data_IF_560539743150
#
_entry.id   IF_560539743150
#
_cell.length_a   1.000
_cell.length_b   1.000
_cell.length_c   1.000
_cell.angle_alpha   90.00
_cell.angle_beta   90.00
_cell.angle_gamma   90.00
#
_symmetry.space_group_name_H-M   'P 1'
#
loop_
_entity.id
_entity.type
_entity.pdbx_description
1 polymer ?
#
# COMPACT_ATOMS: atom_id res chain seq x y z
N UNK A 1 16.42 8.62 -5.32
CA UNK A 1 15.60 8.04 -6.16
C UNK A 1 15.60 6.53 -7.09
N UNK A 2 16.37 5.56 -6.04
CA UNK A 2 16.62 3.99 -6.63
C UNK A 2 15.33 3.55 -5.70
N UNK A 3 14.85 3.86 -4.30
CA UNK A 3 13.69 3.41 -3.77
C UNK A 3 12.26 3.77 -4.44
N UNK A 4 12.11 5.03 -5.05
CA UNK A 4 10.65 5.08 -5.64
C UNK A 4 10.37 4.93 -7.13
N UNK A 5 11.87 4.57 -7.64
CA UNK A 5 12.21 3.42 -8.94
C UNK A 5 11.25 2.05 -8.67
N UNK A 6 12.10 1.41 -7.24
CA UNK A 6 11.75 0.39 -7.40
C UNK A 6 10.24 0.13 -7.08
N UNK A 7 9.23 1.07 -6.19
CA UNK A 7 8.25 1.16 -5.75
C UNK A 7 6.95 1.04 -7.22
N UNK A 8 7.74 2.43 -8.17
CA UNK A 8 7.15 2.38 -9.48
C UNK A 8 6.95 1.03 -10.47
N UNK A 9 8.16 0.26 -10.23
CA UNK A 9 8.57 -0.82 -10.53
C UNK A 9 7.04 -1.85 -9.95
N UNK A 10 7.36 -2.14 -8.80
CA UNK A 10 6.54 -2.86 -7.83
C UNK A 10 4.77 -2.91 -8.08
N UNK A 11 4.51 -1.31 -8.20
CA UNK A 11 3.16 -0.92 -8.89
C UNK A 11 2.67 -1.36 -10.12
N UNK A 12 4.02 -1.31 -11.16
CA UNK A 12 3.71 -1.85 -12.55
C UNK A 12 3.15 -3.31 -12.80
N UNK A 13 4.13 -4.33 -11.84
CA UNK A 13 3.81 -5.46 -11.81
C UNK A 13 2.43 -5.77 -10.50
N UNK A 14 2.13 -4.96 -9.90
CA UNK A 14 0.56 -4.95 -9.71
C UNK A 14 -0.68 -5.11 -10.51
N UNK A 15 -0.38 -4.13 -11.69
CA UNK A 15 -1.35 -3.55 -12.11
C UNK A 15 -1.25 -4.58 -13.37
N UNK A 16 0.07 -5.75 -13.84
CA UNK A 16 0.34 -6.52 -14.53
C UNK A 16 -0.54 -8.19 -14.00
N UNK A 17 -0.25 -8.33 -12.72
CA UNK A 17 -1.13 -9.45 -11.90
C UNK A 17 -2.54 -8.90 -12.21
N UNK A 18 -3.09 -8.39 -11.52
CA UNK A 18 -4.27 -7.77 -11.73
C UNK A 18 -5.15 -8.08 -12.93
N UNK A 19 -4.40 -8.18 -13.90
CA UNK A 19 -5.09 -7.97 -15.58
C UNK A 19 -4.74 -9.52 -15.73
N UNK A 20 -4.41 -10.47 -14.84
CA UNK A 20 -4.53 -11.69 -15.08
C UNK A 20 -5.90 -12.93 -14.89
N UNK A 21 -5.89 -13.78 -15.38
CA UNK A 21 -7.34 -14.90 -14.83
C UNK A 21 -6.96 -15.36 -13.43
N UNK A 22 -8.50 -15.06 -12.84
CA UNK A 22 -8.19 -15.66 -11.09
C UNK A 22 -7.75 -17.21 -11.64
N UNK A 23 -6.96 -17.98 -10.80
CA UNK A 23 -6.69 -17.58 -9.70
C UNK A 23 -5.46 -15.99 -9.37
N UNK A 24 -4.71 -15.97 -10.67
CA UNK A 24 -3.56 -15.59 -10.93
C UNK A 24 -4.05 -14.03 -10.06
N UNK A 25 -4.68 -13.22 -10.84
CA UNK A 25 -4.79 -12.13 -10.32
C UNK A 25 -5.03 -11.76 -8.72
N UNK A 26 -5.51 -12.34 -7.97
CA UNK A 26 -5.33 -12.25 -6.24
C UNK A 26 -4.16 -12.45 -5.79
N UNK A 27 -2.74 -12.77 -6.44
CA UNK A 27 -1.49 -12.24 -6.01
C UNK A 27 -1.31 -10.83 -6.39
N UNK A 28 -2.28 -9.96 -7.06
CA UNK A 28 -2.08 -8.49 -7.55
C UNK A 28 -2.08 -7.80 -5.94
N UNK A 29 -2.97 -8.16 -4.80
CA UNK A 29 -3.38 -7.51 -3.63
C UNK A 29 -2.52 -7.37 -2.87
N UNK A 30 -1.48 -8.67 -2.68
CA UNK A 30 0.31 -8.44 -2.23
C UNK A 30 1.27 -7.54 -2.45
N UNK A 31 0.81 -7.24 -3.85
CA UNK A 31 1.65 -6.51 -4.56
C UNK A 31 1.43 -4.51 -4.69
N UNK A 32 0.06 -4.70 -4.88
CA UNK A 32 -0.33 -3.63 -4.76
C UNK A 32 0.07 -2.75 -2.80
N UNK A 33 -0.47 -3.38 -2.23
CA UNK A 33 -0.01 -3.69 -0.84
C UNK A 33 1.23 -3.12 -0.47
N UNK A 34 2.47 -3.90 -1.24
CA UNK A 34 3.83 -3.69 -0.70
C UNK A 34 4.10 -2.20 -1.70
N UNK A 35 3.60 -2.06 -2.78
CA UNK A 35 3.69 -1.04 -3.15
C UNK A 35 3.17 0.08 -2.31
N UNK A 36 2.41 0.35 -2.22
CA UNK A 36 1.81 1.50 -1.31
C UNK A 36 2.32 1.43 0.28
N UNK A 37 2.17 0.38 0.84
CA UNK A 37 3.32 0.76 2.02
C UNK A 37 5.11 1.26 1.78
N UNK A 38 5.42 0.82 0.61
CA UNK A 38 6.73 1.04 0.62
C UNK A 38 6.58 2.73 0.27
N UNK A 39 5.86 3.07 -0.24
CA UNK A 39 5.60 4.41 -0.52
C UNK A 39 4.92 5.26 -0.09
N UNK A 40 4.17 5.11 0.90
CA UNK A 40 3.78 5.42 2.38
C UNK A 40 5.21 5.94 3.28
N UNK A 41 5.95 4.61 3.30
CA UNK A 41 7.32 5.10 4.22
C UNK A 41 8.00 5.80 3.84
N UNK A 42 8.39 5.94 1.83
CA UNK A 42 8.92 6.75 1.97
C UNK A 42 8.61 8.05 1.88
N UNK A 43 7.18 8.47 1.83
CA UNK A 43 6.90 9.84 2.32
C UNK A 43 7.09 10.05 3.63
N UNK A 44 6.88 9.21 4.80
CA UNK A 44 6.89 9.60 5.90
C UNK A 44 8.34 9.87 6.04
N UNK A 45 9.42 9.22 5.50
CA UNK A 45 10.75 9.14 5.38
C UNK A 45 11.29 10.96 4.97
N UNK A 46 10.50 11.62 3.99
CA UNK A 46 10.62 12.22 3.32
C UNK A 46 9.79 13.81 4.24
N UNK A 47 8.83 13.42 4.64
CA UNK A 47 8.31 14.39 5.54
C UNK A 47 9.10 14.66 6.95
N UNK A 48 10.01 14.13 7.41
CA UNK A 48 10.49 13.88 8.54
C UNK A 48 8.99 13.53 9.46
N UNK A 49 8.11 12.53 9.68
CA UNK A 49 7.16 12.14 10.17
C UNK A 49 7.52 10.07 10.27
N UNK A 50 7.63 9.71 11.47
CA UNK A 50 6.93 8.39 11.23
C UNK A 50 7.92 8.08 13.16
N UNK A 51 7.18 7.05 13.46
CA UNK A 51 7.91 6.36 14.73
C UNK A 51 8.72 5.32 14.33
N UNK A 52 9.23 5.03 15.35
CA UNK A 52 9.65 3.21 14.82
C UNK A 52 8.59 2.32 14.75
N UNK A 53 8.53 1.56 13.40
CA UNK A 53 7.30 0.69 12.78
C UNK A 53 5.89 1.34 12.73
N UNK A 54 5.58 2.18 12.36
CA UNK A 54 4.12 2.06 12.49
C UNK A 54 3.38 0.96 11.53
N UNK A 55 1.93 0.94 11.82
CA UNK A 55 1.09 -0.33 11.60
C UNK A 55 0.57 0.63 10.28
N UNK A 56 0.65 -0.31 8.78
CA UNK A 56 0.07 0.06 7.48
C UNK A 56 -1.01 1.06 7.59
N UNK A 57 -2.00 1.49 8.32
CA UNK A 57 -2.98 2.26 8.44
C UNK A 57 -2.44 3.26 9.16
N UNK A 58 -1.52 3.21 10.46
CA UNK A 58 -0.61 4.50 11.05
C UNK A 58 -0.66 5.55 10.10
N UNK A 59 -0.01 5.30 8.61
CA UNK A 59 0.54 6.49 8.03
C UNK A 59 -0.59 7.33 7.99
N UNK A 60 -2.05 7.49 7.97
CA UNK A 60 -2.98 8.01 7.30
C UNK A 60 -2.58 9.17 8.43
N UNK A 61 -2.44 8.62 9.75
CA UNK A 61 -2.99 9.82 10.64
C UNK A 61 -1.72 10.57 11.01
N UNK A 62 -0.23 9.72 10.75
CA UNK A 62 1.25 10.07 10.67
C UNK A 62 1.30 11.07 9.52
N UNK A 63 0.70 11.08 8.09
CA UNK A 63 1.08 12.41 6.97
C UNK A 63 0.08 13.31 6.89
N UNK A 64 -1.16 12.42 7.59
CA UNK A 64 -1.97 13.90 7.86
C UNK A 64 -1.79 15.36 7.79
N UNK A 65 -1.25 15.68 9.25
CA UNK A 65 -0.45 17.26 9.60
C UNK A 65 0.17 17.81 8.80
N UNK A 66 1.06 16.92 7.52
CA UNK A 66 1.80 17.34 6.83
C UNK A 66 1.42 18.03 5.51
N UNK A 67 0.29 17.28 4.91
CA UNK A 67 -0.31 17.21 4.06
C UNK A 67 -1.27 19.08 3.98
N UNK A 68 -0.95 19.56 2.97
CA UNK A 68 -1.80 21.31 3.20
C UNK A 68 -2.98 21.24 2.77
N UNK A 69 -3.07 20.37 1.22
CA UNK A 69 -4.53 20.33 0.96
C UNK A 69 -4.87 19.03 0.47
N UNK A 70 -6.11 18.69 1.59
CA UNK A 70 -7.16 17.59 1.78
C UNK A 70 -6.85 16.20 2.28
N UNK A 71 -5.03 16.19 2.94
CA UNK A 71 -5.13 15.04 3.56
C UNK A 71 -4.75 13.98 2.73
N UNK A 72 -4.36 13.11 3.09
CA UNK A 72 -3.95 11.24 2.96
C UNK A 72 -5.25 10.90 2.11
N UNK A 73 -5.92 11.00 1.13
CA UNK A 73 -7.11 10.60 0.51
C UNK A 73 -6.92 8.93 1.01
N UNK A 74 -8.70 8.44 0.57
CA UNK A 74 -8.42 6.98 0.39
C UNK A 74 -8.14 5.91 1.33
N UNK A 75 -8.71 6.26 2.93
CA UNK A 75 -8.06 5.45 3.69
C UNK A 75 -9.04 4.35 3.93
N UNK A 76 -10.46 4.14 3.48
CA UNK A 76 -10.95 3.30 3.92
C UNK A 76 -11.16 2.15 2.69
N UNK A 77 -10.68 2.93 1.79
CA UNK A 77 -10.24 1.61 0.42
C UNK A 77 -9.00 0.79 0.79
N UNK A 78 -8.36 1.80 1.93
CA UNK A 78 -6.87 0.95 2.02
C UNK A 78 -7.22 0.18 2.83
N UNK A 79 -8.03 0.29 3.51
CA UNK A 79 -8.29 -0.21 4.61
C UNK A 79 -9.11 -1.66 4.29
N UNK A 80 -9.86 -1.53 3.07
CA UNK A 80 -10.88 -2.82 2.20
C UNK A 80 -9.71 -3.73 1.82
N UNK A 81 -7.94 -2.97 1.16
CA UNK A 81 -7.23 -3.39 0.92
C UNK A 81 -6.60 -4.16 1.43
N UNK A 82 -6.19 -3.90 2.93
CA UNK A 82 -5.65 -4.53 4.25
C UNK A 82 -6.62 -5.92 3.95
N UNK A 83 -7.75 -5.21 4.47
CA UNK A 83 -8.72 -6.38 5.37
C UNK A 83 -8.47 -7.87 3.83
N UNK A 84 -8.54 -7.56 2.75
CA UNK A 84 -8.51 -8.49 1.54
C UNK A 84 -7.18 -8.94 1.40
N UNK A 85 -6.18 -8.38 1.76
CA UNK A 85 -5.03 -8.93 1.76
C UNK A 85 -4.29 -9.66 3.01
N UNK A 86 -5.33 -9.46 4.29
CA UNK A 86 -4.92 -10.62 5.10
C UNK A 86 -5.88 -11.84 5.12
N UNK A 87 -6.90 -11.75 4.73
CA UNK A 87 -7.86 -12.75 4.32
C UNK A 87 -7.15 -13.44 3.44
N UNK A 88 -6.55 -12.92 1.87
CA UNK A 88 -5.76 -13.98 1.15
C UNK A 88 -4.34 -14.40 2.13
N UNK A 89 -3.90 -14.11 2.07
CA UNK A 89 -2.43 -14.16 3.26
C UNK A 89 -2.70 -15.23 4.52
N UNK A 90 -3.53 -15.34 5.16
CA UNK A 90 -4.03 -15.45 6.74
C UNK A 90 -4.86 -16.75 5.89
N UNK A 91 -5.94 -16.88 5.20
CA UNK A 91 -6.94 -17.37 5.31
C UNK A 91 -7.35 -18.76 4.00
N UNK A 92 -6.50 -17.85 2.59
CA UNK A 92 -6.77 -18.13 1.34
C UNK A 92 -7.73 -18.11 1.05
N UNK A 93 -8.44 -17.06 1.51
CA UNK A 93 -9.52 -16.45 0.34
C UNK A 93 -9.35 -15.65 -0.42
N UNK A 94 -9.82 -16.09 -1.64
CA UNK A 94 -9.76 -15.71 -2.83
C UNK A 94 -10.82 -14.49 -3.07
N UNK A 95 -10.48 -13.12 -3.07
CA UNK A 95 -11.21 -11.90 -3.86
C UNK A 95 -12.88 -11.81 -4.29
#
# INVERSE_FOLDING_TARGET
MQRLAFIKYLYTVAVEQSKQPEPLSSSSILSFHNSIELFLQLASEYLDVGSKSPGFMDYWELLEPKLTEGGLTQKESMRRLNKARVALKHHGTLP
#
